data_IF_268272913449
#
_entry.id   IF_268272913449
#
_cell.length_a   1.000
_cell.length_b   1.000
_cell.length_c   1.000
_cell.angle_alpha   90.00
_cell.angle_beta   90.00
_cell.angle_gamma   90.00
#
_symmetry.space_group_name_H-M   'P 1'
#
loop_
_entity.id
_entity.type
_entity.pdbx_description
1 polymer ?
#
# COMPACT_ATOMS: atom_id res chain seq x y z
N UNK A 1 7.18 19.27 -2.52
CA UNK A 1 8.36 17.91 -3.37
C UNK A 1 8.49 17.25 -2.19
N UNK A 2 9.22 17.84 -0.60
CA UNK A 2 9.72 16.90 0.14
C UNK A 2 8.31 16.23 0.71
N UNK A 3 6.64 16.52 0.84
CA UNK A 3 5.83 16.16 1.00
C UNK A 3 5.71 14.37 0.60
N UNK A 4 5.79 14.48 -0.66
CA UNK A 4 5.91 13.47 -1.72
C UNK A 4 6.91 12.34 -1.50
N UNK A 5 8.04 12.57 -1.42
CA UNK A 5 9.22 12.10 -1.23
C UNK A 5 8.70 11.08 0.05
N UNK A 6 8.64 11.73 1.55
CA UNK A 6 8.48 11.59 2.59
C UNK A 6 7.32 10.00 2.92
N UNK A 7 6.24 10.63 2.12
CA UNK A 7 4.96 10.02 1.53
C UNK A 7 5.41 8.32 0.98
N UNK A 8 6.20 8.67 0.41
CA UNK A 8 6.80 7.66 -0.71
C UNK A 8 7.67 6.51 -0.42
N UNK A 9 8.38 7.59 0.41
CA UNK A 9 9.57 6.33 1.80
C UNK A 9 8.93 5.46 2.37
N UNK A 10 7.69 6.11 3.61
CA UNK A 10 7.43 5.72 4.78
C UNK A 10 6.06 4.57 3.58
N UNK A 11 5.76 5.08 2.21
CA UNK A 11 4.83 3.75 2.10
C UNK A 11 5.73 2.63 1.43
N UNK A 12 6.43 2.84 1.05
CA UNK A 12 7.49 1.88 0.12
C UNK A 12 8.14 1.14 1.28
N UNK A 13 8.35 1.75 2.75
CA UNK A 13 8.82 0.70 4.04
C UNK A 13 7.65 -0.16 4.51
N UNK A 14 6.49 0.55 4.29
CA UNK A 14 5.56 -0.24 5.16
C UNK A 14 5.49 -1.23 3.90
N UNK A 15 5.46 -1.02 2.93
CA UNK A 15 5.57 -2.30 1.78
C UNK A 15 6.37 -3.21 1.75
N UNK A 16 7.87 -2.81 2.03
CA UNK A 16 9.03 -3.78 1.93
C UNK A 16 8.59 -4.79 3.62
N UNK A 17 8.25 -3.85 4.78
CA UNK A 17 7.96 -4.85 5.71
C UNK A 17 6.88 -5.74 5.87
N UNK A 18 5.79 -5.35 5.57
CA UNK A 18 4.48 -6.03 5.44
C UNK A 18 4.75 -7.10 4.42
N UNK A 19 5.16 -7.05 3.16
CA UNK A 19 4.96 -7.66 2.11
C UNK A 19 6.17 -8.42 2.37
N UNK A 20 7.37 -8.71 3.00
CA UNK A 20 8.28 -9.55 3.37
C UNK A 20 7.63 -10.60 4.32
N UNK A 21 7.08 -9.78 5.47
CA UNK A 21 6.21 -10.62 6.31
C UNK A 21 5.06 -11.95 5.85
N UNK A 22 4.13 -11.24 4.78
CA UNK A 22 3.92 -11.75 4.21
C UNK A 22 4.07 -13.08 3.41
N UNK A 23 5.39 -12.98 2.51
CA UNK A 23 5.95 -13.54 1.89
C UNK A 23 6.59 -15.15 2.65
N UNK A 24 7.25 -14.44 3.72
CA UNK A 24 8.03 -15.50 4.65
C UNK A 24 6.91 -15.96 5.97
N UNK A 25 6.15 -15.71 6.11
CA UNK A 25 5.30 -15.85 7.16
C UNK A 25 4.09 -16.23 6.51
N UNK A 26 3.45 -15.91 5.86
CA UNK A 26 2.17 -16.75 5.08
C UNK A 26 0.57 -15.86 5.85
N UNK A 27 -0.04 -17.11 5.40
CA UNK A 27 -1.27 -16.55 6.23
C UNK A 27 -1.32 -16.48 8.18
N UNK A 28 -0.28 -17.14 8.36
CA UNK A 28 -0.15 -17.20 9.78
C UNK A 28 0.12 -15.63 10.56
N UNK A 29 0.88 -15.13 9.75
CA UNK A 29 1.57 -13.84 10.16
C UNK A 29 -0.05 -12.53 10.19
N UNK A 30 -1.02 -13.33 9.80
CA UNK A 30 -2.15 -12.14 9.61
C UNK A 30 -2.51 -12.49 10.91
N UNK A 31 -2.73 -13.39 11.91
CA UNK A 31 -2.82 -13.27 13.67
C UNK A 31 -2.36 -11.97 14.00
N UNK A 32 -1.16 -11.60 13.95
CA UNK A 32 -0.69 -9.97 14.24
C UNK A 32 -1.00 -9.07 13.77
N UNK A 33 -2.23 -9.00 12.95
CA UNK A 33 -3.00 -7.87 12.58
C UNK A 33 -4.83 -8.11 12.63
N UNK A 34 -5.00 -8.86 13.76
CA UNK A 34 -6.32 -8.58 13.92
C UNK A 34 -7.09 -9.92 13.62
N UNK A 35 -6.41 -10.99 12.72
CA UNK A 35 -7.35 -12.04 12.47
C UNK A 35 -7.56 -12.94 13.43
N UNK A 36 -6.57 -13.18 14.65
CA UNK A 36 -6.31 -13.99 15.63
C UNK A 36 -6.29 -15.43 15.34
N UNK A 37 -7.15 -16.06 15.99
CA UNK A 37 -6.90 -17.71 15.87
C UNK A 37 -6.85 -18.45 14.65
N UNK A 38 -7.98 -17.56 14.19
CA UNK A 38 -8.63 -17.86 12.25
C UNK A 38 -7.42 -18.25 12.18
N UNK A 39 -6.46 -16.98 11.48
CA UNK A 39 -5.45 -17.20 10.65
C UNK A 39 -4.50 -18.83 11.04
N UNK A 40 -4.59 -19.45 12.10
CA UNK A 40 -3.71 -20.41 12.24
C UNK A 40 -4.58 -21.80 11.80
N UNK A 41 -5.54 -21.90 11.90
CA UNK A 41 -6.48 -23.08 11.55
C UNK A 41 -7.68 -22.92 11.38
N UNK A 42 -8.49 -23.90 10.30
CA UNK A 42 -7.80 -24.98 9.27
C UNK A 42 -6.54 -24.21 8.78
N UNK A 43 -5.65 -24.79 8.61
CA UNK A 43 -4.64 -23.87 7.09
C UNK A 43 -5.23 -24.08 6.09
N UNK A 44 -5.67 -23.50 5.34
CA UNK A 44 -5.53 -23.31 3.45
C UNK A 44 -4.43 -23.51 2.86
N UNK A 45 -4.10 -24.17 2.32
CA UNK A 45 -2.63 -24.11 1.17
C UNK A 45 -3.21 -22.91 0.32
N UNK A 46 -4.45 -22.90 -0.30
CA UNK A 46 -4.58 -22.45 -1.70
C UNK A 46 -4.92 -20.56 -0.94
N UNK A 47 -5.48 -20.41 0.54
CA UNK A 47 -5.04 -18.95 0.97
C UNK A 47 -4.07 -18.88 1.25
N UNK A 48 -3.42 -19.45 1.85
CA UNK A 48 -1.64 -19.65 2.43
C UNK A 48 -0.88 -18.71 1.04
N UNK A 49 -1.24 -19.59 -0.18
CA UNK A 49 -0.88 -19.27 -1.51
C UNK A 49 -0.76 -17.68 -1.92
N UNK A 50 -2.51 -17.58 -1.54
CA UNK A 50 -2.86 -16.13 -1.63
C UNK A 50 -2.33 -15.01 -0.90
N UNK A 51 -1.86 -15.26 -0.17
CA UNK A 51 -1.35 -14.06 0.88
C UNK A 51 0.21 -14.09 0.73
N UNK A 52 0.59 -14.90 0.31
CA UNK A 52 2.40 -14.93 0.10
C UNK A 52 2.48 -14.37 -1.30
N UNK A 53 1.95 -14.66 -2.32
CA UNK A 53 1.84 -13.90 -3.35
C UNK A 53 1.31 -12.27 -3.58
N UNK A 54 0.34 -12.15 -2.80
CA UNK A 54 -0.06 -10.79 -2.76
C UNK A 54 1.31 -10.19 -1.66
N UNK A 55 1.60 -10.67 -0.97
CA UNK A 55 2.74 -9.86 -0.03
C UNK A 55 3.78 -10.07 -0.93
N UNK A 56 4.34 -10.64 -2.02
CA UNK A 56 5.41 -10.58 -2.78
C UNK A 56 5.28 -9.32 -4.26
N UNK A 57 4.03 -9.23 -4.51
CA UNK A 57 3.64 -8.24 -5.11
C UNK A 57 3.65 -6.84 -4.34
N UNK A 58 3.34 -6.66 -3.35
CA UNK A 58 3.24 -5.78 -2.52
C UNK A 58 4.50 -5.49 -2.17
N UNK A 59 5.11 -6.17 -1.86
CA UNK A 59 6.83 -6.06 -1.24
C UNK A 59 7.38 -5.39 -2.78
N UNK A 60 7.36 -6.10 -3.87
CA UNK A 60 7.69 -5.21 -5.03
C UNK A 60 7.63 -4.08 -5.78
N UNK A 61 5.88 -4.03 -5.23
CA UNK A 61 5.76 -2.31 -5.37
C UNK A 61 6.48 -1.00 -3.97
N UNK A 62 6.78 -1.52 -3.33
CA UNK A 62 8.01 -0.70 -2.24
C UNK A 62 9.20 -0.60 -3.16
N UNK A 63 9.82 -1.30 -3.72
CA UNK A 63 11.02 -1.67 -3.98
C UNK A 63 10.42 -0.55 -5.51
N UNK A 64 9.66 -0.36 -6.21
CA UNK A 64 9.25 -0.14 -7.20
C UNK A 64 9.54 1.69 -7.02
N UNK A 65 8.63 1.75 -5.89
CA UNK A 65 8.97 3.01 -5.63
C UNK A 65 9.98 3.49 -4.64
N UNK A 66 10.96 2.79 -4.16
CA UNK A 66 12.37 3.69 -4.11
C UNK A 66 13.07 3.94 -5.50
N UNK A 67 12.64 3.16 -6.47
CA UNK A 67 13.92 2.91 -7.42
C UNK A 67 13.07 4.47 -8.02
N UNK A 68 11.95 4.73 -8.25
CA UNK A 68 11.04 6.04 -8.36
C UNK A 68 11.70 7.55 -7.51
N UNK A 69 12.45 7.22 -6.57
CA UNK A 69 12.60 8.16 -6.20
C UNK A 69 13.92 8.97 -6.05
N UNK A 70 14.77 8.01 -6.75
CA UNK A 70 15.94 8.23 -7.42
C UNK A 70 15.86 8.92 -8.64
N UNK A 71 14.86 9.35 -9.76
CA UNK A 71 14.91 10.36 -10.66
C UNK A 71 13.21 10.09 -10.81
N UNK A 72 12.81 11.32 -10.29
CA UNK A 72 11.29 11.42 -10.31
C UNK A 72 10.73 12.09 -11.51
N UNK A 73 11.68 12.49 -12.49
CA UNK A 73 11.65 13.03 -13.48
C UNK A 73 11.12 12.16 -15.08
N UNK A 74 12.33 11.52 -14.34
CA UNK A 74 12.32 10.02 -15.46
C UNK A 74 11.14 9.17 -14.94
N UNK A 75 10.54 8.65 -13.93
CA UNK A 75 10.31 8.10 -13.22
C UNK A 75 8.77 7.78 -12.83
N UNK A 76 8.33 9.25 -13.34
CA UNK A 76 7.02 9.90 -12.86
C UNK A 76 5.53 9.40 -12.92
N UNK A 77 5.61 8.85 -14.43
CA UNK A 77 4.30 7.50 -14.74
C UNK A 77 4.49 6.37 -13.53
N UNK A 78 5.73 5.80 -13.44
CA UNK A 78 5.53 4.51 -12.84
C UNK A 78 4.99 4.99 -11.35
N UNK A 79 5.23 5.96 -10.72
CA UNK A 79 5.22 6.93 -9.61
C UNK A 79 3.66 6.50 -9.29
N UNK A 80 3.04 7.76 -10.55
CA UNK A 80 1.42 7.52 -10.33
C UNK A 80 0.89 6.47 -10.44
N UNK A 81 1.24 5.00 -11.17
CA UNK A 81 0.73 3.85 -11.09
C UNK A 81 0.31 3.40 -9.94
N UNK A 82 1.63 3.31 -9.21
CA UNK A 82 1.76 2.89 -7.85
C UNK A 82 0.76 3.86 -6.79
N UNK A 83 1.45 4.91 -6.55
CA UNK A 83 0.01 5.18 -6.49
C UNK A 83 -1.48 4.76 -6.52
N UNK A 84 -2.11 5.08 -7.83
CA UNK A 84 -3.22 4.54 -8.01
C UNK A 84 -3.50 2.94 -7.81
N UNK A 85 -2.44 2.01 -7.69
CA UNK A 85 -2.86 0.87 -7.31
C UNK A 85 -2.70 0.72 -5.90
N UNK A 86 -2.04 1.89 -5.36
CA UNK A 86 -2.51 1.60 -3.48
C UNK A 86 -4.06 2.06 -3.15
N UNK A 87 -4.36 3.17 -3.68
CA UNK A 87 -5.87 3.71 -4.05
C UNK A 87 -6.81 2.55 -4.19
N UNK A 88 -6.73 1.82 -5.09
CA UNK A 88 -7.61 0.80 -5.72
C UNK A 88 -7.11 -0.17 -4.80
N UNK A 89 -6.08 -0.48 -3.92
CA UNK A 89 -6.15 -1.24 -2.87
C UNK A 89 -7.52 -0.68 -1.81
N UNK A 90 -7.47 0.30 -1.48
CA UNK A 90 -7.81 1.16 -0.41
C UNK A 90 -8.83 1.03 -0.63
N UNK A 91 -9.53 1.07 -1.94
CA UNK A 91 -11.45 1.00 -2.62
C UNK A 91 -11.76 -0.99 -2.37
N UNK A 92 -10.73 -1.67 -2.41
CA UNK A 92 -11.14 -2.88 -2.06
C UNK A 92 -10.73 -3.15 -0.67
N UNK A 93 -10.08 -2.37 -0.04
CA UNK A 93 -11.17 -2.88 1.46
C UNK A 93 -11.85 -2.27 2.49
N UNK A 94 -12.13 -1.31 1.68
CA UNK A 94 -13.84 -0.33 1.84
C UNK A 94 -14.74 -1.34 1.73
N UNK A 95 -14.87 -1.91 0.25
CA UNK A 95 -15.89 -3.05 -0.50
C UNK A 95 -15.81 -4.00 0.38
N UNK A 96 -14.69 -4.84 1.08
CA UNK A 96 -14.82 -5.47 2.13
C UNK A 96 -15.27 -5.21 3.34
N UNK A 97 -14.94 -3.95 3.86
CA UNK A 97 -15.59 -3.73 5.05
C UNK A 97 -17.19 -3.50 5.21
N UNK A 98 -17.88 -3.32 3.54
CA UNK A 98 -19.17 -3.06 3.68
C UNK A 98 -19.80 -4.44 2.83
N UNK A 99 -19.14 -5.63 2.85
CA UNK A 99 -19.62 -6.87 2.24
C UNK A 99 -19.24 -7.54 3.35
N UNK A 100 -18.46 -7.80 4.19
CA UNK A 100 -17.53 -8.83 5.45
C UNK A 100 -18.19 -8.32 6.86
N UNK A 101 -18.63 -7.16 7.03
CA UNK A 101 -18.89 -6.29 8.08
C UNK A 101 -17.07 -5.92 8.96
N UNK A 102 -17.41 -5.47 9.69
CA UNK A 102 -16.20 -4.78 10.64
C UNK A 102 -15.55 -5.62 11.38
N UNK A 103 -13.66 -5.76 11.56
CA UNK A 103 -13.62 -6.88 12.09
C UNK A 103 -13.73 -6.69 13.60
N UNK A 104 -13.86 -7.86 14.45
CA UNK A 104 -14.16 -7.99 15.66
C UNK A 104 -13.04 -7.67 16.74
N UNK A 105 -12.11 -7.62 16.07
CA UNK A 105 -10.85 -7.19 17.20
C UNK A 105 -10.43 -5.45 16.80
N UNK A 106 -9.94 -4.80 18.38
CA UNK A 106 -9.40 -3.96 18.07
C UNK A 106 -8.29 -3.38 17.10
N UNK A 107 -7.31 -4.85 17.02
CA UNK A 107 -6.34 -4.28 16.58
C UNK A 107 -7.01 -4.44 15.37
N UNK A 108 -7.44 -5.40 14.82
CA UNK A 108 -8.25 -5.05 13.56
C UNK A 108 -8.71 -4.22 12.78
N UNK A 109 -10.01 -3.15 14.07
CA UNK A 109 -10.55 -2.09 13.46
C UNK A 109 -9.40 -0.99 13.48
N UNK A 110 -8.26 -0.89 14.20
CA UNK A 110 -7.19 -0.06 14.32
C UNK A 110 -6.46 0.24 12.68
N UNK A 111 -6.14 -1.59 12.61
CA UNK A 111 -5.76 -1.52 11.50
C UNK A 111 -5.87 -1.46 10.13
N UNK A 112 -7.25 -1.51 9.52
CA UNK A 112 -7.94 -1.11 8.96
C UNK A 112 -8.22 0.06 8.57
N UNK A 113 -8.78 0.85 9.60
CA UNK A 113 -9.09 2.01 9.40
C UNK A 113 -7.31 3.63 9.18
N UNK A 114 -6.25 2.76 9.85
CA UNK A 114 -5.00 3.31 9.21
C UNK A 114 -4.95 3.14 7.84
N UNK A 115 -4.90 1.54 7.09
CA UNK A 115 -4.61 1.56 6.04
C UNK A 115 -5.54 2.15 5.12
N UNK A 116 -6.88 2.62 5.45
CA UNK A 116 -7.77 3.01 4.67
C UNK A 116 -7.49 4.56 4.49
N UNK A 117 -6.74 5.54 5.90
CA UNK A 117 -6.16 6.89 5.82
C UNK A 117 -5.17 6.70 4.82
N UNK A 118 -4.38 6.16 4.80
CA UNK A 118 -3.06 5.55 4.26
C UNK A 118 -3.61 5.91 2.70
N UNK A 119 -4.27 4.81 2.11
CA UNK A 119 -4.92 4.26 1.04
C UNK A 119 -5.29 5.38 0.13
N UNK A 120 -6.57 6.33 1.01
CA UNK A 120 -7.66 6.94 0.38
C UNK A 120 -7.68 7.90 0.76
N UNK A 121 -6.74 8.40 1.72
CA UNK A 121 -6.57 9.94 2.00
C UNK A 121 -5.21 10.21 1.80
N UNK A 122 -3.97 9.84 2.66
CA UNK A 122 -2.46 10.26 2.73
C UNK A 122 -1.89 10.12 0.99
N UNK A 123 -2.14 8.69 0.10
CA UNK A 123 -1.82 8.55 -0.90
C UNK A 123 -2.15 9.90 -2.28
N UNK A 124 -4.11 10.03 -1.86
CA UNK A 124 -4.30 10.89 -3.07
C UNK A 124 -4.10 12.30 -2.72
N UNK A 125 -3.26 12.39 -1.83
CA UNK A 125 -2.94 14.14 -1.16
C UNK A 125 -1.60 13.94 -2.02
N UNK A 126 -0.83 13.15 -1.50
CA UNK A 126 0.41 12.99 -2.24
C UNK A 126 0.49 12.63 -3.72
N UNK A 127 -0.09 12.08 -4.27
CA UNK A 127 -0.35 12.14 -5.81
C UNK A 127 -1.08 13.55 -6.19
N UNK A 128 -1.66 14.19 -6.04
CA UNK A 128 -2.24 15.41 -6.16
C UNK A 128 -1.07 16.77 -6.39
N UNK A 129 -0.56 16.49 -4.95
CA UNK A 129 0.71 17.56 -4.44
C UNK A 129 2.02 17.22 -5.88
N UNK A 130 1.99 15.48 -6.43
CA UNK A 130 3.38 15.28 -7.36
C UNK A 130 2.68 15.74 -8.58
N UNK A 131 1.25 15.63 -9.17
CA UNK A 131 1.16 16.12 -10.82
C UNK A 131 0.74 17.76 -10.17
N UNK A 132 0.56 18.10 -9.58
CA UNK A 132 0.83 20.01 -9.77
C UNK A 132 2.33 20.16 -9.75
N UNK A 133 2.86 19.55 -8.55
CA UNK A 133 4.76 20.07 -9.01
C UNK A 133 4.90 19.30 -10.44
N UNK A 134 4.67 18.55 -10.84
CA UNK A 134 5.15 18.19 -12.04
C UNK A 134 4.83 19.33 -13.08
N UNK A 135 3.27 19.80 -13.67
CA UNK A 135 2.38 20.48 -14.33
C UNK A 135 3.18 21.99 -14.35
N UNK A 136 3.32 22.62 -12.82
CA UNK A 136 4.39 23.90 -12.91
C UNK A 136 6.08 23.51 -13.50
N UNK A 137 6.37 22.51 -13.01
CA UNK A 137 7.97 22.70 -13.89
C UNK A 137 7.77 22.81 -15.30
N UNK A 138 7.08 22.08 -16.03
CA UNK A 138 6.47 22.36 -17.51
C UNK A 138 5.87 23.66 -17.75
N UNK A 139 4.90 23.73 -17.31
CA UNK A 139 5.22 25.92 -17.41
C UNK A 139 6.21 26.87 -17.23
N UNK A 140 7.16 26.28 -16.49
CA UNK A 140 8.25 27.05 -16.60
C UNK A 140 9.27 26.78 -17.40
N UNK A 141 9.34 26.10 -18.34
CA UNK A 141 10.14 25.44 -19.69
C UNK A 141 10.04 26.29 -21.02
N UNK A 142 8.37 26.55 -21.15
CA UNK A 142 7.97 27.30 -22.08
C UNK A 142 7.97 28.59 -21.69
N UNK A 143 8.43 29.39 -21.48
CA UNK A 143 8.87 30.89 -21.08
C UNK A 143 10.09 30.86 -20.99
#
# INVERSE_FOLDING_TARGET
MNFVKITTVLLSLIALLTGAMDVIVGVAGQANIGVGTAAVAPFDPVLDSQVRFLGAVWLGLGVIQLVCLGDLRRYGLILQLCFAFVVLGGIGRALSLLQAGHPSSDIGTAFIAVALAIELLLVPLAWLAFRRGTLAADEGFVR
#
